data_IF_245165753585
#
_entry.id   IF_245165753585
#
_cell.length_a   1.000
_cell.length_b   1.000
_cell.length_c   1.000
_cell.angle_alpha   90.00
_cell.angle_beta   90.00
_cell.angle_gamma   90.00
#
_symmetry.space_group_name_H-M   'P 1'
#
loop_
_entity.id
_entity.type
_entity.pdbx_description
1 polymer ?
#
# COMPACT_ATOMS: atom_id res chain seq x y z
N UNK A 1 5.35 -8.30 -13.44
CA UNK A 1 3.89 -8.00 -13.43
C UNK A 1 3.10 -7.01 -13.60
N UNK A 2 2.78 -6.89 -14.94
CA UNK A 2 2.33 -5.57 -15.16
C UNK A 2 0.95 -6.51 -16.84
N UNK A 3 0.46 -7.35 -16.08
CA UNK A 3 -0.24 -7.83 -16.89
C UNK A 3 -1.76 -8.50 -16.31
N UNK A 4 -2.96 -8.07 -16.11
CA UNK A 4 -3.95 -8.87 -15.39
C UNK A 4 -4.31 -8.65 -13.55
N UNK A 5 -5.49 -6.89 -13.82
CA UNK A 5 -5.56 -7.05 -12.88
C UNK A 5 -6.76 -5.34 -14.02
N UNK A 6 -8.14 -5.80 -13.65
CA UNK A 6 -8.83 -4.88 -15.01
C UNK A 6 -9.10 -3.76 -14.39
N UNK A 7 -8.43 -2.72 -13.36
CA UNK A 7 -8.23 -1.89 -12.78
C UNK A 7 -6.78 -0.91 -12.61
N UNK A 8 -6.44 -0.21 -13.67
CA UNK A 8 -5.55 0.28 -13.92
C UNK A 8 -5.00 1.48 -12.60
N UNK A 9 -3.97 1.89 -12.22
CA UNK A 9 -3.28 3.12 -11.06
C UNK A 9 -4.73 4.04 -11.30
N UNK A 10 -4.85 4.62 -12.39
CA UNK A 10 -5.20 5.84 -12.92
C UNK A 10 -6.83 5.70 -12.22
N UNK A 11 -7.28 4.20 -12.66
CA UNK A 11 -8.61 3.92 -12.56
C UNK A 11 -9.06 3.73 -10.61
N UNK A 12 -7.88 2.99 -9.75
CA UNK A 12 -8.01 3.33 -8.89
C UNK A 12 -7.56 4.85 -8.48
N UNK A 13 -6.80 5.73 -8.65
CA UNK A 13 -7.25 6.61 -8.22
C UNK A 13 -8.14 7.84 -8.26
N UNK A 14 -8.93 7.31 -9.75
CA UNK A 14 -10.47 8.17 -9.36
C UNK A 14 -11.12 7.34 -8.53
N UNK A 15 -11.40 6.06 -8.29
CA UNK A 15 -11.98 5.54 -7.19
C UNK A 15 -11.65 5.68 -5.63
N UNK A 16 -10.47 6.14 -5.49
CA UNK A 16 -10.28 6.16 -4.47
C UNK A 16 -10.11 8.19 -4.03
N UNK A 17 -10.37 8.86 -5.54
CA UNK A 17 -10.39 10.29 -5.14
C UNK A 17 -9.35 11.46 -5.06
N UNK A 18 -7.80 10.25 -5.35
CA UNK A 18 -6.45 10.94 -5.01
C UNK A 18 -6.19 11.14 -6.43
N UNK A 19 -4.31 11.40 -6.60
CA UNK A 19 -3.60 11.52 -7.72
C UNK A 19 -3.35 9.36 -8.02
N UNK A 20 -2.92 9.68 -9.40
CA UNK A 20 -2.39 8.53 -9.51
C UNK A 20 -0.65 8.19 -8.91
N UNK A 21 0.07 10.21 -9.12
CA UNK A 21 1.18 9.48 -8.32
C UNK A 21 0.97 9.04 -6.44
N UNK A 22 -0.33 9.76 -5.83
CA UNK A 22 -0.77 8.40 -4.46
C UNK A 22 -0.54 7.52 -4.79
N UNK A 23 -1.45 7.13 -5.43
CA UNK A 23 -1.53 5.47 -5.35
C UNK A 23 -0.36 4.65 -5.87
N UNK A 24 0.67 4.98 -6.63
CA UNK A 24 2.20 5.06 -7.09
C UNK A 24 2.93 4.77 -5.80
N UNK A 25 3.06 6.13 -4.73
CA UNK A 25 3.22 5.49 -3.74
C UNK A 25 3.68 4.72 -2.58
N UNK A 26 1.99 5.00 -2.93
CA UNK A 26 1.28 3.57 -1.73
C UNK A 26 1.80 2.25 -2.09
N UNK A 27 2.00 1.88 -3.58
CA UNK A 27 2.14 0.72 -3.92
C UNK A 27 4.00 0.05 -3.80
N UNK A 28 4.32 1.47 -3.79
CA UNK A 28 5.61 1.36 -3.43
C UNK A 28 6.24 1.46 -1.30
N UNK A 29 4.70 1.16 -0.72
CA UNK A 29 5.23 1.40 0.47
C UNK A 29 5.69 2.95 1.35
N UNK A 30 5.88 3.90 0.56
CA UNK A 30 5.82 4.83 0.56
C UNK A 30 4.18 5.68 1.56
N UNK A 31 3.48 5.32 2.63
CA UNK A 31 2.71 5.46 3.60
C UNK A 31 3.05 6.74 4.13
N UNK A 32 3.25 7.45 3.57
CA UNK A 32 3.34 9.25 4.64
C UNK A 32 1.64 8.62 5.45
N UNK A 33 1.67 8.61 6.59
CA UNK A 33 0.83 8.84 7.62
C UNK A 33 0.89 8.67 8.95
N UNK A 34 1.43 9.19 9.83
CA UNK A 34 1.64 8.99 11.09
C UNK A 34 1.19 7.91 12.19
N UNK A 35 -0.26 6.91 11.89
CA UNK A 35 -0.27 5.85 12.25
C UNK A 35 0.33 4.61 12.01
N UNK A 36 0.77 5.07 10.45
CA UNK A 36 1.30 3.62 9.50
C UNK A 36 3.33 3.77 10.48
N UNK A 37 3.61 4.75 10.35
CA UNK A 37 4.83 4.77 10.79
C UNK A 37 4.86 4.91 12.69
N UNK A 38 3.93 4.81 13.51
CA UNK A 38 3.50 4.78 14.58
C UNK A 38 3.64 3.30 14.99
N UNK A 39 3.11 2.42 13.77
CA UNK A 39 3.33 0.77 14.37
C UNK A 39 4.28 0.32 13.89
N UNK A 40 5.22 1.34 12.60
CA UNK A 40 6.06 0.76 11.95
C UNK A 40 7.60 0.59 13.22
N UNK A 41 7.65 1.70 13.82
CA UNK A 41 8.02 1.96 14.87
C UNK A 41 7.85 1.49 16.35
N UNK A 42 7.04 1.01 16.95
CA UNK A 42 6.50 0.11 17.68
C UNK A 42 6.87 -1.13 17.44
N UNK A 43 7.43 -1.75 15.83
CA UNK A 43 7.13 -3.40 15.76
C UNK A 43 8.90 -3.31 15.45
N UNK A 44 9.57 -1.81 15.08
CA UNK A 44 10.93 -2.15 15.18
C UNK A 44 11.62 -2.16 16.22
N UNK A 45 11.20 -1.29 17.54
CA UNK A 45 11.36 -1.34 18.63
C UNK A 45 11.32 -2.77 19.36
N UNK A 46 10.43 -3.66 18.95
CA UNK A 46 10.42 -5.40 18.93
C UNK A 46 11.79 -6.07 18.02
N UNK A 47 12.41 -4.99 17.64
CA UNK A 47 13.40 -5.81 16.38
C UNK A 47 12.37 -6.45 14.83
N UNK A 48 10.90 -6.05 14.73
CA UNK A 48 10.40 -6.57 13.97
C UNK A 48 10.33 -5.75 12.84
N UNK A 49 9.92 -6.38 11.66
CA UNK A 49 9.35 -5.54 10.34
C UNK A 49 7.68 -5.30 10.19
N UNK A 50 7.47 -4.47 10.04
CA UNK A 50 5.73 -4.08 9.55
C UNK A 50 5.93 -4.83 8.52
N UNK A 51 4.62 -5.30 7.97
CA UNK A 51 4.74 -5.88 7.00
C UNK A 51 2.74 -5.38 6.81
N UNK A 52 2.66 -4.63 5.58
CA UNK A 52 1.02 -4.13 5.34
C UNK A 52 0.55 -5.08 4.51
N UNK A 53 -0.42 -5.84 4.52
CA UNK A 53 -1.28 -6.78 3.64
C UNK A 53 -2.09 -6.31 3.08
N UNK A 54 -2.69 -5.93 1.93
CA UNK A 54 -4.50 -5.69 1.48
C UNK A 54 -4.59 -7.13 0.41
N UNK A 55 -5.93 -7.51 0.97
CA UNK A 55 -6.74 -8.56 0.01
C UNK A 55 -7.36 -7.83 -0.44
N UNK A 56 -7.15 -8.55 -2.21
CA UNK A 56 -8.08 -7.97 -3.17
C UNK A 56 -8.63 -9.36 -3.96
N UNK A 57 -10.03 -9.28 -3.84
CA UNK A 57 -10.72 -10.95 -4.16
C UNK A 57 -10.11 -11.88 -3.46
N UNK A 58 -9.34 -13.10 -3.83
CA UNK A 58 -8.79 -14.22 -3.49
C UNK A 58 -7.11 -13.92 -3.55
N UNK A 59 -6.61 -12.67 -3.81
CA UNK A 59 -5.15 -12.33 -3.93
C UNK A 59 -4.71 -11.71 -2.96
N UNK A 60 -3.54 -11.80 -1.99
CA UNK A 60 -3.41 -10.68 -1.09
C UNK A 60 -1.43 -10.21 -1.72
N UNK A 61 -1.46 -8.95 -2.13
CA UNK A 61 -0.68 -8.05 -2.02
C UNK A 61 0.15 -7.55 -0.91
N UNK A 62 1.62 -7.45 -0.47
CA UNK A 62 1.91 -6.86 0.62
C UNK A 62 2.27 -5.69 -0.16
N UNK A 63 1.55 -4.58 0.77
CA UNK A 63 2.36 -3.18 0.81
C UNK A 63 3.56 -2.87 1.15
N UNK A 64 4.48 -2.50 0.72
CA UNK A 64 5.98 -2.21 0.74
C UNK A 64 6.63 -1.45 -0.14
#
# INVERSE_FOLDING_TARGET
MRKRQQTTQVQVAEAMGVTQARVSRIGKGQLERSEVDTLAAYVKAHGGKLKIVAGIGDETCVLG
#
